data_IF_158478441933
#
_entry.id   IF_158478441933
#
_cell.length_a   1.000
_cell.length_b   1.000
_cell.length_c   1.000
_cell.angle_alpha   90.00
_cell.angle_beta   90.00
_cell.angle_gamma   90.00
#
_symmetry.space_group_name_H-M   'P 1'
#
loop_
_entity.id
_entity.type
_entity.pdbx_description
1 polymer ?
#
# COMPACT_ATOMS: atom_id res chain seq x y z
N UNK A 1 -0.98 -29.64 19.37
CA UNK A 1 -1.70 -28.74 19.60
C UNK A 1 -2.22 -28.12 18.93
N UNK A 2 -3.49 -27.74 18.19
CA UNK A 2 -3.89 -26.86 17.30
C UNK A 2 -3.12 -25.52 17.43
N UNK A 3 -2.51 -25.12 16.56
CA UNK A 3 -1.76 -23.53 16.20
C UNK A 3 -2.73 -22.85 17.00
N UNK A 4 -2.60 -21.99 18.33
CA UNK A 4 -3.52 -20.68 18.37
C UNK A 4 -3.08 -19.55 17.67
N UNK A 5 -3.50 -19.15 16.73
CA UNK A 5 -3.12 -18.01 15.93
C UNK A 5 -4.18 -16.87 16.36
N UNK A 6 -3.51 -15.74 17.14
CA UNK A 6 -4.31 -14.62 17.68
C UNK A 6 -4.92 -13.79 16.04
N UNK A 7 -4.38 -13.58 15.20
CA UNK A 7 -4.63 -13.08 13.69
C UNK A 7 -4.18 -14.00 12.57
N UNK A 8 -4.87 -15.30 12.22
CA UNK A 8 -4.83 -16.67 11.23
C UNK A 8 -4.88 -15.45 10.12
N UNK A 9 -5.98 -14.54 10.11
CA UNK A 9 -6.02 -13.53 8.52
C UNK A 9 -4.95 -12.46 8.48
N UNK A 10 -4.27 -11.51 8.96
CA UNK A 10 -3.43 -11.32 8.77
C UNK A 10 -2.20 -11.59 8.23
N UNK A 11 -2.31 -13.09 9.24
CA UNK A 11 -0.86 -13.55 9.26
C UNK A 11 -0.84 -14.45 7.52
N UNK A 12 -2.14 -14.92 7.29
CA UNK A 12 -2.50 -15.08 6.02
C UNK A 12 -2.15 -13.95 4.67
N UNK A 13 -2.30 -12.75 5.07
CA UNK A 13 -2.15 -11.98 4.15
C UNK A 13 -1.18 -11.51 3.95
N UNK A 14 -0.07 -11.32 4.91
CA UNK A 14 0.93 -10.97 5.11
C UNK A 14 1.84 -10.96 4.08
N UNK A 15 2.39 -12.23 3.64
CA UNK A 15 3.25 -12.69 2.25
C UNK A 15 2.54 -11.91 0.98
N UNK A 16 1.72 -11.72 1.29
CA UNK A 16 0.96 -10.98 -0.50
C UNK A 16 1.78 -9.42 -0.43
N UNK A 17 1.03 -8.99 0.71
CA UNK A 17 1.23 -7.56 0.84
C UNK A 17 3.17 -7.51 1.01
N UNK A 18 4.07 -8.03 1.74
CA UNK A 18 5.02 -8.22 1.75
C UNK A 18 5.57 -8.49 0.40
N UNK A 19 5.46 -9.17 -0.43
CA UNK A 19 5.76 -9.84 -2.15
C UNK A 19 5.61 -8.89 -2.96
N UNK A 20 4.38 -8.37 -2.51
CA UNK A 20 4.18 -6.94 -3.69
C UNK A 20 4.85 -5.98 -2.93
N UNK A 21 5.11 -5.23 -2.44
CA UNK A 21 6.07 -4.56 -1.68
C UNK A 21 7.42 -4.62 -2.33
N UNK A 22 7.74 -5.70 -2.15
CA UNK A 22 9.15 -6.03 -2.39
C UNK A 22 8.87 -5.78 -4.21
N UNK A 23 7.72 -6.57 -5.16
CA UNK A 23 8.48 -6.07 -6.45
C UNK A 23 8.42 -4.96 -6.18
N UNK A 24 6.94 -3.53 -5.97
CA UNK A 24 7.54 -2.45 -6.48
C UNK A 24 9.07 -2.08 -5.92
N UNK A 25 9.56 -2.41 -4.87
CA UNK A 25 11.02 -2.00 -4.46
C UNK A 25 11.70 -2.18 -5.50
N UNK A 26 11.88 -3.59 -6.10
CA UNK A 26 12.87 -3.87 -6.83
C UNK A 26 12.56 -3.22 -8.31
N UNK A 27 11.23 -2.87 -8.90
CA UNK A 27 10.60 -2.23 -9.70
C UNK A 27 11.51 -0.83 -9.91
N UNK A 28 11.06 0.18 -8.67
CA UNK A 28 12.43 0.89 -8.96
C UNK A 28 13.96 0.65 -8.79
N UNK A 29 14.71 0.12 -7.84
CA UNK A 29 15.80 -0.16 -7.92
C UNK A 29 16.44 -0.90 -9.70
N UNK A 30 15.50 -2.16 -10.57
CA UNK A 30 15.84 -1.89 -11.61
C UNK A 30 15.50 -0.48 -12.78
N UNK A 31 14.57 0.48 -12.30
CA UNK A 31 14.61 1.67 -13.32
C UNK A 31 15.48 2.93 -12.98
N UNK A 32 15.98 2.81 -11.19
CA UNK A 32 17.03 3.48 -11.29
C UNK A 32 18.74 2.73 -11.76
N UNK A 33 19.03 1.90 -11.64
CA UNK A 33 20.11 0.96 -12.02
C UNK A 33 20.16 1.33 -13.73
N UNK A 34 18.83 1.11 -14.60
CA UNK A 34 19.22 1.50 -15.73
C UNK A 34 19.42 2.64 -16.40
N UNK A 35 18.48 3.80 -15.88
CA UNK A 35 19.05 4.87 -15.85
C UNK A 35 19.96 5.57 -15.30
N UNK A 36 20.96 5.29 -14.17
CA UNK A 36 22.00 5.80 -13.56
C UNK A 36 21.47 7.12 -12.91
N UNK A 37 20.00 7.50 -12.43
CA UNK A 37 19.82 7.83 -11.59
C UNK A 37 19.16 7.73 -10.28
N UNK A 38 19.81 8.12 -9.29
CA UNK A 38 19.77 7.98 -7.79
C UNK A 38 19.06 8.35 -6.73
N UNK A 39 18.83 9.34 -7.08
CA UNK A 39 17.91 10.53 -6.42
C UNK A 39 17.76 11.69 -7.38
N UNK A 40 16.50 12.50 -6.89
CA UNK A 40 15.87 13.82 -7.53
C UNK A 40 14.59 13.39 -8.36
N UNK A 41 13.87 14.27 -8.64
CA UNK A 41 12.26 14.44 -9.38
C UNK A 41 12.29 15.29 -10.29
N UNK A 42 13.19 16.45 -10.51
CA UNK A 42 13.09 17.50 -11.27
C UNK A 42 14.76 17.61 -12.18
N UNK A 43 14.90 17.35 -13.15
CA UNK A 43 15.85 17.90 -14.20
C UNK A 43 17.52 18.46 -13.46
N UNK A 44 17.08 19.62 -12.17
CA UNK A 44 17.65 20.23 -11.69
C UNK A 44 17.94 19.16 -10.48
N UNK A 45 17.81 18.14 -10.04
CA UNK A 45 17.64 17.73 -9.16
C UNK A 45 18.60 16.41 -8.83
N UNK A 46 18.84 15.72 -9.73
CA UNK A 46 19.20 14.35 -10.52
C UNK A 46 20.76 14.17 -9.63
N UNK A 47 20.94 12.85 -8.91
CA UNK A 47 21.95 12.62 -8.58
C UNK A 47 22.27 11.05 -9.13
N UNK A 48 23.48 11.24 -10.33
CA UNK A 48 23.72 10.04 -10.82
C UNK A 48 24.40 9.50 -9.96
N UNK A 49 24.35 8.25 -10.05
CA UNK A 49 25.48 7.02 -9.47
C UNK A 49 26.66 6.81 -9.89
N UNK A 50 27.68 6.18 -9.60
CA UNK A 50 29.33 6.23 -10.00
C UNK A 50 28.94 5.76 -11.44
N UNK A 51 30.02 6.17 -12.21
CA UNK A 51 30.35 5.82 -13.83
C UNK A 51 29.50 6.61 -14.61
N UNK A 52 30.08 6.80 -15.93
CA UNK A 52 29.18 7.82 -17.23
C UNK A 52 27.63 7.78 -16.92
N UNK A 53 27.04 8.88 -17.22
CA UNK A 53 26.21 9.59 -17.46
C UNK A 53 25.20 8.58 -18.63
N UNK A 54 24.32 7.61 -18.52
CA UNK A 54 23.43 7.10 -19.52
C UNK A 54 22.79 8.22 -20.20
N UNK A 55 22.92 8.13 -21.18
CA UNK A 55 21.54 9.13 -22.40
C UNK A 55 20.24 8.96 -22.17
N UNK A 56 19.27 9.19 -21.13
CA UNK A 56 18.22 9.02 -21.00
C UNK A 56 16.97 9.44 -21.94
N UNK A 57 15.99 9.04 -22.74
CA UNK A 57 15.00 9.26 -23.14
C UNK A 57 14.43 9.91 -22.39
N UNK A 58 13.06 10.90 -22.68
CA UNK A 58 11.86 11.47 -21.36
C UNK A 58 10.86 10.43 -21.26
N UNK A 59 10.77 8.77 -22.07
CA UNK A 59 10.38 7.98 -21.58
C UNK A 59 10.57 7.00 -20.37
N UNK A 60 12.15 7.39 -20.40
CA UNK A 60 12.82 6.30 -19.00
C UNK A 60 12.76 7.22 -17.71
N UNK A 61 12.93 8.62 -18.16
CA UNK A 61 12.46 9.36 -16.37
C UNK A 61 11.23 9.34 -16.21
N UNK A 62 10.56 9.14 -17.32
CA UNK A 62 8.59 9.31 -17.06
C UNK A 62 8.59 7.62 -16.26
N UNK A 63 9.04 6.57 -16.60
CA UNK A 63 8.73 5.48 -16.29
C UNK A 63 9.41 5.33 -14.59
N UNK A 64 10.61 5.83 -14.68
CA UNK A 64 11.55 6.16 -13.06
C UNK A 64 10.39 6.85 -12.34
N UNK A 65 10.22 7.69 -12.62
CA UNK A 65 8.93 8.60 -11.87
C UNK A 65 7.83 7.69 -11.42
N UNK A 66 7.13 7.45 -12.31
CA UNK A 66 5.78 6.51 -12.08
C UNK A 66 5.94 5.44 -10.94
N UNK A 67 7.44 4.63 -11.53
CA UNK A 67 7.87 3.43 -10.38
C UNK A 67 7.77 4.00 -8.95
N UNK A 68 8.53 4.98 -8.74
CA UNK A 68 8.90 5.33 -7.31
C UNK A 68 7.61 6.19 -6.59
N UNK A 69 6.74 6.60 -7.57
CA UNK A 69 5.25 6.81 -6.87
C UNK A 69 4.42 6.09 -6.41
N UNK A 70 4.50 4.88 -7.79
CA UNK A 70 3.42 3.45 -7.23
C UNK A 70 3.63 2.61 -6.05
N UNK A 71 5.79 3.19 -5.97
CA UNK A 71 6.19 2.70 -4.46
C UNK A 71 5.78 2.86 -2.74
N UNK A 72 6.00 4.65 -3.63
CA UNK A 72 5.56 5.64 -2.78
C UNK A 72 3.85 5.44 -1.68
N UNK A 73 3.02 5.84 -3.17
CA UNK A 73 1.84 5.59 -2.55
C UNK A 73 1.57 4.17 -1.86
N UNK A 74 2.47 3.01 -2.46
CA UNK A 74 1.89 1.77 -1.67
C UNK A 74 2.68 1.88 0.08
N UNK A 75 3.25 2.36 0.21
CA UNK A 75 4.39 2.73 1.47
C UNK A 75 3.13 3.34 2.14
N UNK A 76 2.75 4.51 1.58
CA UNK A 76 1.96 5.43 2.96
C UNK A 76 0.61 4.62 2.97
N UNK A 77 0.23 4.32 2.49
CA UNK A 77 -1.80 3.79 2.11
C UNK A 77 -1.59 2.42 2.96
N UNK A 78 -1.01 1.61 2.34
CA UNK A 78 -1.10 0.16 2.64
C UNK A 78 -0.67 -0.55 3.94
N UNK A 79 0.43 -0.16 4.59
CA UNK A 79 0.28 -0.63 6.17
C UNK A 79 -0.52 0.22 7.15
N UNK A 80 -0.82 1.49 6.88
CA UNK A 80 -1.87 1.67 8.09
C UNK A 80 -3.09 1.22 8.04
N UNK A 81 -3.79 0.84 6.57
CA UNK A 81 -4.63 0.30 5.92
C UNK A 81 -5.24 -0.99 7.03
N UNK A 82 -3.76 -1.98 6.94
CA UNK A 82 -3.11 -3.11 7.27
C UNK A 82 -3.61 -3.47 8.51
N UNK A 83 -2.69 -2.59 9.10
CA UNK A 83 -2.94 -2.34 10.58
C UNK A 83 -4.04 -2.16 11.21
N UNK A 84 -4.79 -1.31 10.97
CA UNK A 84 -6.46 -0.92 11.23
C UNK A 84 -7.29 -2.31 11.39
N UNK A 85 -7.30 -2.92 9.94
CA UNK A 85 -7.66 -4.63 9.88
C UNK A 85 -6.73 -5.48 10.85
N UNK A 86 -5.78 -5.72 11.38
CA UNK A 86 -4.90 -5.97 12.03
C UNK A 86 -5.58 -5.98 13.52
N UNK A 87 -5.91 -4.89 13.90
CA UNK A 87 -6.62 -4.33 15.42
C UNK A 87 -7.70 -4.91 15.53
N UNK A 88 -8.95 -4.65 14.41
CA UNK A 88 -9.83 -5.28 14.02
C UNK A 88 -10.45 -6.98 14.39
N UNK A 89 -8.71 -7.58 14.22
CA UNK A 89 -8.86 -9.01 14.49
C UNK A 89 -8.63 -9.19 15.63
N UNK A 90 -7.57 -8.65 16.20
CA UNK A 90 -6.81 -8.98 17.29
C UNK A 90 -8.28 -8.75 18.37
N UNK A 91 -9.01 -7.67 18.18
CA UNK A 91 -10.58 -7.71 19.39
C UNK A 91 -11.71 -8.31 18.65
N UNK A 92 -11.73 -9.61 18.21
CA UNK A 92 -12.62 -10.06 17.89
C UNK A 92 -13.27 -9.89 16.40
N UNK A 93 -12.84 -9.22 15.39
CA UNK A 93 -13.48 -9.46 14.35
C UNK A 93 -13.72 -10.39 14.03
N UNK A 94 -14.91 -10.79 12.89
CA UNK A 94 -15.14 -12.35 12.27
C UNK A 94 -13.76 -12.44 10.91
N UNK A 95 -13.41 -13.83 11.37
CA UNK A 95 -12.16 -13.81 10.76
C UNK A 95 -12.54 -13.96 9.01
N UNK A 96 -13.76 -13.73 8.48
CA UNK A 96 -14.41 -14.11 7.17
C UNK A 96 -14.23 -12.37 7.07
N UNK A 97 -14.60 -11.72 7.70
CA UNK A 97 -15.00 -9.90 7.52
C UNK A 97 -13.09 -9.36 7.33
N UNK A 98 -12.48 -9.93 8.30
CA UNK A 98 -11.34 -9.60 8.22
C UNK A 98 -10.28 -10.19 6.72
N UNK A 99 -10.58 -11.33 6.03
CA UNK A 99 -10.07 -11.60 4.91
C UNK A 99 -10.53 -11.09 3.91
N UNK A 100 -11.65 -10.79 3.80
CA UNK A 100 -12.65 -9.55 3.02
C UNK A 100 -12.15 -8.74 2.82
N UNK A 101 -11.69 -7.99 4.22
CA UNK A 101 -10.78 -6.29 3.87
C UNK A 101 -9.69 -6.41 3.30
N UNK A 102 -8.49 -7.47 3.89
CA UNK A 102 -7.27 -7.97 3.02
C UNK A 102 -7.41 -8.08 1.89
N UNK A 103 -8.16 -8.93 1.06
CA UNK A 103 -8.46 -9.14 -0.24
C UNK A 103 -8.27 -8.10 -0.81
N UNK A 104 -9.82 -7.29 -0.46
CA UNK A 104 -10.55 -6.06 -1.25
C UNK A 104 -9.51 -4.60 -1.27
N UNK A 105 -8.50 -4.33 0.22
CA UNK A 105 -6.99 -3.99 0.19
C UNK A 105 -6.15 -4.18 -0.65
N UNK A 106 -5.89 -5.66 -1.18
CA UNK A 106 -4.47 -5.52 -2.36
C UNK A 106 -4.76 -5.83 -3.44
N UNK A 107 -6.40 -5.87 -3.66
CA UNK A 107 -6.71 -5.42 -5.19
C UNK A 107 -6.67 -4.19 -5.63
N UNK A 108 -6.97 -3.72 -4.70
CA UNK A 108 -7.68 -2.16 -4.89
C UNK A 108 -6.27 -1.30 -5.03
N UNK A 109 -4.82 -1.95 -4.18
CA UNK A 109 -3.52 -1.25 -4.24
C UNK A 109 -2.79 -1.99 -5.36
N UNK A 110 -3.12 -3.17 -6.02
CA UNK A 110 -2.56 -3.90 -7.54
C UNK A 110 -3.21 -2.94 -8.48
N UNK A 111 -4.48 -2.61 -8.38
CA UNK A 111 -5.18 -1.72 -9.51
C UNK A 111 -4.46 -0.62 -9.80
N UNK A 112 -4.78 0.70 -8.05
CA UNK A 112 -3.95 1.77 -8.40
C UNK A 112 -3.00 2.00 -8.21
N UNK A 113 -1.41 0.60 -8.70
CA UNK A 113 -0.48 0.94 -8.96
C UNK A 113 -0.16 0.16 -11.04
N UNK A 114 -0.96 -0.68 -10.67
CA UNK A 114 -0.45 -1.79 -12.22
C UNK A 114 -1.66 -0.94 -13.29
N UNK A 115 -3.11 -0.39 -13.12
CA UNK A 115 -3.74 -0.32 -13.81
C UNK A 115 -4.10 1.52 -14.20
N UNK A 116 -3.31 2.18 -12.84
CA UNK A 116 -3.42 3.44 -13.11
C UNK A 116 -1.80 3.82 -12.86
N UNK A 117 -1.17 4.44 -12.02
CA UNK A 117 -0.06 5.03 -11.86
C UNK A 117 1.01 4.27 -12.46
N UNK A 118 1.73 3.26 -12.97
CA UNK A 118 2.70 2.53 -13.89
C UNK A 118 2.15 2.63 -15.49
N UNK A 119 0.68 2.74 -16.31
CA UNK A 119 0.03 2.68 -16.86
C UNK A 119 0.70 4.13 -17.99
N UNK A 120 0.73 3.87 -19.38
CA UNK A 120 1.19 5.22 -19.72
C UNK A 120 0.01 6.00 -19.89
N UNK A 121 -1.50 5.73 -19.72
CA UNK A 121 -2.23 6.42 -19.43
C UNK A 121 -2.73 6.93 -18.35
N UNK A 122 -1.53 7.09 -17.32
CA UNK A 122 -1.55 7.63 -15.94
C UNK A 122 -2.80 7.65 -15.01
N UNK A 123 -3.80 8.54 -16.11
CA UNK A 123 -5.14 9.17 -15.79
C UNK A 123 -6.13 8.29 -15.71
N UNK A 124 -6.24 6.63 -16.33
CA UNK A 124 -7.24 5.73 -16.15
C UNK A 124 -7.69 5.55 -15.02
N UNK A 125 -8.88 4.86 -15.23
CA UNK A 125 -9.95 4.40 -14.14
C UNK A 125 -9.49 3.68 -12.78
N UNK A 126 -8.15 2.78 -13.26
CA UNK A 126 -7.50 2.13 -12.17
C UNK A 126 -7.34 2.89 -11.02
N UNK A 127 -6.83 4.34 -11.32
CA UNK A 127 -6.25 5.30 -9.84
C UNK A 127 -7.44 5.52 -9.11
N UNK A 128 -8.33 6.55 -9.59
CA UNK A 128 -9.86 6.71 -8.70
C UNK A 128 -10.22 5.72 -8.44
N UNK A 129 -10.29 4.22 -8.86
CA UNK A 129 -11.29 2.81 -8.12
C UNK A 129 -10.35 2.84 -7.23
N UNK A 130 -9.00 2.36 -7.54
CA UNK A 130 -8.06 1.69 -6.25
C UNK A 130 -7.75 2.48 -5.23
N UNK A 131 -7.93 4.26 -5.11
CA UNK A 131 -8.09 5.02 -4.31
C UNK A 131 -9.30 5.08 -3.60
N UNK A 132 -10.13 5.51 -3.88
CA UNK A 132 -11.52 5.23 -3.41
C UNK A 132 -11.81 3.91 -2.58
N UNK A 133 -11.34 2.68 -2.78
CA UNK A 133 -11.83 1.34 -2.44
C UNK A 133 -10.38 1.05 -1.07
N UNK A 134 -8.90 2.16 -1.46
CA UNK A 134 -8.14 1.95 -0.17
C UNK A 134 -8.89 3.01 1.05
N UNK A 135 -9.88 3.85 0.83
CA UNK A 135 -9.72 5.11 1.41
C UNK A 135 -11.33 3.99 2.32
N UNK A 136 -12.09 3.88 1.14
CA UNK A 136 -13.70 3.39 2.12
C UNK A 136 -12.86 2.03 2.96
N UNK A 137 -12.09 0.92 2.79
CA UNK A 137 -11.29 0.07 3.35
C UNK A 137 -10.51 0.83 5.09
N UNK A 138 -9.83 1.87 4.80
CA UNK A 138 -9.37 2.37 5.94
C UNK A 138 -9.98 2.83 6.95
N UNK A 139 -11.12 3.43 6.51
CA UNK A 139 -12.40 4.39 7.01
C UNK A 139 -13.30 3.72 7.85
N UNK A 140 -13.44 2.53 6.77
CA UNK A 140 -14.28 0.94 7.42
C UNK A 140 -13.83 0.86 8.35
N UNK A 141 -12.73 0.03 8.53
CA UNK A 141 -11.43 -0.61 9.56
C UNK A 141 -11.42 0.78 10.93
N UNK A 142 -11.65 1.43 10.74
CA UNK A 142 -11.26 2.43 11.35
C UNK A 142 -12.44 2.68 12.22
N UNK A 143 -13.69 2.74 11.81
CA UNK A 143 -15.07 2.61 12.39
C UNK A 143 -15.76 1.72 13.09
N UNK A 144 -14.91 0.51 12.11
CA UNK A 144 -15.76 -0.73 13.02
C UNK A 144 -14.75 -1.20 14.25
N UNK A 145 -13.48 -0.60 14.16
CA UNK A 145 -12.30 -0.86 15.54
C UNK A 145 -12.95 0.35 16.46
N UNK A 146 -13.81 1.58 16.43
CA UNK A 146 -14.26 2.22 17.06
C UNK A 146 -15.35 1.76 17.67
N UNK A 147 -15.98 0.92 16.86
CA UNK A 147 -17.06 0.07 17.50
C UNK A 147 -16.98 -1.01 18.31
N UNK A 148 -15.79 -1.94 18.07
CA UNK A 148 -15.32 -2.90 19.11
C UNK A 148 -15.20 -2.21 20.33
N UNK A 149 -14.29 -0.60 20.45
CA UNK A 149 -14.06 -0.03 21.64
C UNK A 149 -14.61 0.91 22.14
N UNK A 150 -16.34 0.61 21.93
CA UNK A 150 -16.99 1.75 22.02
C UNK A 150 -17.61 1.82 23.72
N UNK A 151 -17.72 0.91 24.13
CA UNK A 151 -18.18 0.29 26.06
C UNK A 151 -16.87 0.81 26.39
N UNK A 152 -15.65 0.30 26.42
CA UNK A 152 -14.76 0.81 27.48
C UNK A 152 -14.22 2.08 27.39
N UNK A 153 -14.91 3.05 25.96
CA UNK A 153 -14.77 4.43 25.54
C UNK A 153 -15.72 5.19 26.18
N UNK A 154 -17.04 5.30 26.34
CA UNK A 154 -18.19 4.79 27.28
C UNK A 154 -17.93 5.18 28.91
N UNK A 155 -17.52 3.89 28.80
CA UNK A 155 -17.22 3.88 30.73
C UNK A 155 -16.10 4.50 30.89
N UNK A 156 -14.73 4.96 30.10
CA UNK A 156 -13.50 5.74 30.12
C UNK A 156 -14.05 7.33 30.39
N UNK A 157 -15.47 7.46 29.79
CA UNK A 157 -15.59 8.84 29.79
C UNK A 157 -16.65 9.18 30.82
N UNK A 158 -17.17 8.36 31.59
CA UNK A 158 -17.59 8.21 32.59
C UNK A 158 -19.39 8.22 32.31
N UNK A 159 -19.96 7.94 31.25
CA UNK A 159 -20.63 7.54 30.75
C UNK A 159 -21.55 6.60 31.42
N UNK A 160 -22.53 6.57 32.01
CA UNK A 160 -22.97 5.28 32.50
C UNK A 160 -24.43 4.45 31.24
#
# INVERSE_FOLDING_TARGET
MPLFVLSPASLAHSALFAGYYSYLSCNVIVNRLNTNIFLGSTDSDKVYGPGDQKVNSPADVAKLQRAVRAHGNFSESAPFAFFLIFLAELNGAPTSLVHAAYTTLFVARVAHANLGVQSENSAGIGRPFGTIATLAVTIGAGLYNLNLGWEPLKSFLGFK
#
